data_IF_973778724108
#
_entry.id   IF_973778724108
#
_cell.length_a   1.000
_cell.length_b   1.000
_cell.length_c   1.000
_cell.angle_alpha   90.00
_cell.angle_beta   90.00
_cell.angle_gamma   90.00
#
_symmetry.space_group_name_H-M   'P 1'
#
loop_
_entity.id
_entity.type
_entity.pdbx_description
1 polymer ?
#
# COMPACT_ATOMS: atom_id res chain seq x y z
N UNK A 1 -2.65 -10.17 13.83
CA UNK A 1 -1.54 -9.04 12.73
C UNK A 1 -2.69 -8.84 11.79
N UNK A 2 -3.39 -7.55 11.58
CA UNK A 2 -4.38 -7.24 10.65
C UNK A 2 -3.74 -7.19 9.14
N UNK A 3 -3.92 -7.82 8.36
CA UNK A 3 -3.15 -8.03 6.98
C UNK A 3 -3.66 -6.88 6.08
N UNK A 4 -2.79 -6.39 5.60
CA UNK A 4 -2.62 -5.06 5.02
C UNK A 4 -3.09 -5.12 3.41
N UNK A 5 -3.51 -3.94 2.82
CA UNK A 5 -4.13 -3.98 1.36
C UNK A 5 -2.35 -4.50 0.31
N UNK A 6 -1.35 -4.58 0.70
CA UNK A 6 -1.00 -5.37 -0.01
C UNK A 6 -1.28 -7.19 -0.37
N UNK A 7 -1.43 -7.51 -1.65
CA UNK A 7 -1.29 -8.55 -1.77
C UNK A 7 -0.74 -9.91 -2.33
N UNK A 8 -0.24 -9.16 -3.42
CA UNK A 8 1.16 -9.30 -4.07
C UNK A 8 2.06 -8.63 -4.76
N UNK A 9 3.92 -9.05 -4.58
CA UNK A 9 4.42 -8.21 -5.55
C UNK A 9 4.51 -8.89 -6.84
N UNK A 10 4.28 -8.83 -7.86
CA UNK A 10 4.30 -9.50 -9.37
C UNK A 10 5.53 -8.80 -9.96
N UNK A 11 6.45 -8.43 -9.57
CA UNK A 11 8.22 -8.14 -10.46
C UNK A 11 8.59 -6.76 -9.40
N UNK A 12 9.88 -7.18 -9.29
CA UNK A 12 10.41 -6.16 -9.42
C UNK A 12 11.72 -5.50 -10.27
N UNK A 13 11.94 -4.91 -11.32
CA UNK A 13 12.50 -4.34 -12.28
C UNK A 13 13.58 -3.93 -11.59
N UNK A 14 15.12 -3.70 -12.31
CA UNK A 14 16.27 -2.87 -11.85
C UNK A 14 16.89 -2.87 -13.51
N UNK A 15 18.03 -1.71 -13.37
CA UNK A 15 19.04 -1.79 -14.07
C UNK A 15 20.09 -2.09 -13.41
N UNK A 16 21.27 -3.23 -13.96
CA UNK A 16 22.10 -3.80 -13.61
C UNK A 16 23.69 -2.77 -13.69
N UNK A 17 24.57 -3.04 -12.99
CA UNK A 17 25.92 -2.21 -12.98
C UNK A 17 26.28 -1.93 -14.73
N UNK A 18 25.62 -2.95 -15.55
CA UNK A 18 26.21 -3.22 -16.83
C UNK A 18 25.35 -2.12 -17.98
N UNK A 19 24.34 -1.59 -17.00
CA UNK A 19 23.19 -1.12 -17.63
C UNK A 19 22.20 -1.25 -18.48
N UNK A 20 22.20 -2.91 -18.42
CA UNK A 20 20.94 -3.78 -18.61
C UNK A 20 19.75 -3.80 -17.61
N UNK A 21 18.45 -4.01 -18.30
CA UNK A 21 17.24 -4.68 -17.52
C UNK A 21 17.41 -5.59 -16.83
N UNK A 22 16.67 -6.04 -15.53
CA UNK A 22 16.59 -7.20 -15.33
C UNK A 22 15.92 -7.00 -14.19
N UNK A 23 15.26 -8.44 -14.53
CA UNK A 23 13.91 -8.33 -12.47
C UNK A 23 14.60 -9.34 -12.02
N UNK A 24 14.49 -8.74 -10.99
CA UNK A 24 14.75 -9.73 -9.45
C UNK A 24 14.18 -11.26 -9.15
N UNK A 25 14.88 -12.48 -9.08
CA UNK A 25 13.81 -13.57 -8.99
C UNK A 25 13.17 -13.24 -7.81
N UNK A 26 12.25 -13.88 -7.31
CA UNK A 26 11.15 -14.09 -6.30
C UNK A 26 11.39 -14.87 -4.99
N UNK A 27 12.91 -15.42 -5.91
CA UNK A 27 13.84 -16.37 -4.85
C UNK A 27 14.29 -15.69 -3.55
N UNK A 28 14.38 -14.21 -4.07
CA UNK A 28 15.48 -13.04 -3.96
C UNK A 28 14.90 -12.60 -2.05
N UNK A 29 13.66 -12.17 -2.40
CA UNK A 29 12.73 -11.45 -1.43
C UNK A 29 11.69 -11.76 -1.07
N UNK A 30 11.20 -11.21 -0.15
CA UNK A 30 9.92 -11.45 0.80
C UNK A 30 9.30 -10.66 0.67
N UNK A 31 7.54 -10.59 1.28
CA UNK A 31 6.86 -9.70 1.16
C UNK A 31 6.24 -9.78 2.55
N UNK A 32 6.84 -8.44 3.32
CA UNK A 32 5.84 -8.60 4.74
C UNK A 32 4.42 -7.51 4.22
N UNK A 33 3.41 -7.99 4.74
CA UNK A 33 2.42 -8.05 4.38
C UNK A 33 1.67 -7.45 5.75
N UNK A 34 2.11 -6.85 6.56
CA UNK A 34 1.11 -6.36 7.63
C UNK A 34 0.65 -5.25 7.65
N UNK A 35 -0.35 -4.90 8.76
CA UNK A 35 -0.91 -3.72 8.45
C UNK A 35 -0.60 -2.78 7.15
N UNK A 36 -0.68 -1.87 7.37
CA UNK A 36 -0.83 -0.34 6.42
C UNK A 36 0.71 -0.09 6.05
N UNK A 37 1.75 -0.92 6.29
CA UNK A 37 3.07 -0.72 6.30
C UNK A 37 4.16 -1.89 5.56
N UNK A 38 3.05 -2.61 4.23
CA UNK A 38 3.76 -3.72 3.81
C UNK A 38 5.42 -3.32 3.52
N UNK A 39 6.01 -3.68 3.68
CA UNK A 39 7.56 -3.76 2.87
C UNK A 39 8.10 -5.39 2.52
N UNK A 40 9.16 -4.62 1.66
CA UNK A 40 10.10 -5.87 0.81
C UNK A 40 11.00 -6.23 1.30
N UNK A 41 11.41 -7.50 2.03
CA UNK A 41 12.39 -8.06 2.78
C UNK A 41 13.03 -9.11 1.98
N UNK A 42 14.67 -9.04 2.43
CA UNK A 42 15.29 -10.01 1.98
C UNK A 42 15.24 -11.26 2.52
N UNK A 43 15.27 -12.36 1.38
CA UNK A 43 15.64 -13.74 2.46
C UNK A 43 16.81 -14.16 3.07
N UNK A 44 16.52 -14.89 3.77
CA UNK A 44 18.18 -15.38 4.54
C UNK A 44 18.99 -15.76 3.68
N UNK A 45 20.22 -15.28 4.15
CA UNK A 45 21.37 -15.31 3.02
C UNK A 45 21.48 -14.62 1.80
N UNK A 46 20.04 -14.16 1.19
CA UNK A 46 20.27 -13.36 0.24
C UNK A 46 20.21 -12.00 0.12
N UNK A 47 20.95 -11.50 -0.87
CA UNK A 47 21.46 -9.48 -1.49
C UNK A 47 21.34 -8.97 -2.18
N UNK A 48 20.92 -7.64 -2.26
CA UNK A 48 20.43 -6.72 -3.04
C UNK A 48 21.17 -6.60 -4.22
N UNK A 49 21.17 -7.09 -5.85
CA UNK A 49 21.98 -7.17 -6.81
C UNK A 49 22.78 -5.69 -6.54
N UNK A 50 23.52 -5.56 -7.23
CA UNK A 50 24.34 -4.22 -7.67
C UNK A 50 23.11 -4.04 -8.90
N UNK A 51 23.22 -2.29 -8.56
CA UNK A 51 22.08 -1.73 -9.56
C UNK A 51 23.38 -0.32 -10.11
N UNK A 52 23.07 -0.14 -11.06
CA UNK A 52 23.24 1.44 -11.69
C UNK A 52 23.45 2.44 -11.43
N UNK A 53 23.96 3.09 -10.46
CA UNK A 53 23.46 4.65 -9.88
C UNK A 53 22.97 5.32 -10.80
N UNK A 54 21.62 6.01 -9.58
CA UNK A 54 20.90 6.81 -10.39
C UNK A 54 19.79 6.38 -11.67
N UNK A 55 19.81 4.85 -11.62
CA UNK A 55 18.85 4.06 -12.27
C UNK A 55 17.66 4.20 -11.37
N UNK A 56 16.30 3.91 -11.76
CA UNK A 56 15.10 3.34 -11.10
C UNK A 56 14.95 1.94 -10.68
N UNK A 57 14.37 1.64 -9.91
CA UNK A 57 13.83 0.09 -9.46
C UNK A 57 12.34 0.28 -9.77
N UNK A 58 12.35 -0.23 -10.31
CA UNK A 58 10.13 -1.05 -10.58
C UNK A 58 9.53 -1.67 -9.83
N UNK A 59 8.78 -1.39 -9.23
CA UNK A 59 8.40 -2.32 -8.48
C UNK A 59 6.42 -2.81 -8.77
N UNK A 60 6.57 -3.76 -9.11
CA UNK A 60 4.41 -4.02 -10.06
C UNK A 60 4.42 -4.93 -8.72
N UNK A 61 2.80 -4.55 -7.88
CA UNK A 61 2.23 -5.24 -7.20
C UNK A 61 1.26 -4.90 -7.12
N UNK A 62 0.02 -5.82 -6.28
CA UNK A 62 -1.34 -6.04 -6.74
C UNK A 62 -1.90 -5.49 -5.20
N UNK A 63 -2.67 -4.16 -4.73
CA UNK A 63 -2.79 -4.13 -3.36
C UNK A 63 -4.34 -3.64 -4.05
N UNK A 64 -5.18 -4.28 -2.86
CA UNK A 64 -6.87 -4.55 -2.52
C UNK A 64 -6.92 -5.26 -1.14
N UNK A 65 -8.39 -6.59 -1.69
CA UNK A 65 -8.61 -7.05 -0.91
C UNK A 65 -9.59 -7.29 -0.15
N UNK A 66 -10.39 -7.65 0.67
CA UNK A 66 -11.52 -7.62 2.04
C UNK A 66 -11.57 -6.15 1.99
N UNK A 67 -12.50 -5.43 1.82
CA UNK A 67 -12.46 -3.88 2.62
C UNK A 67 -13.31 -4.32 4.30
N UNK A 68 -12.60 -3.71 5.03
CA UNK A 68 -13.26 -3.77 6.31
C UNK A 68 -14.12 -3.12 6.42
N UNK A 69 -15.36 -3.86 7.74
CA UNK A 69 -16.11 -3.44 7.63
C UNK A 69 -16.86 -1.44 7.97
N UNK A 70 -15.48 -1.29 8.86
CA UNK A 70 -15.40 0.07 9.56
C UNK A 70 -15.47 1.10 8.07
N UNK A 71 -14.27 0.82 7.29
CA UNK A 71 -13.99 1.31 6.16
C UNK A 71 -15.34 1.60 4.95
N UNK A 72 -16.05 0.34 5.06
CA UNK A 72 -17.60 -0.08 4.22
C UNK A 72 -18.20 1.44 4.69
N UNK A 73 -18.28 1.33 6.16
CA UNK A 73 -19.87 1.85 6.75
C UNK A 73 -19.74 4.03 6.73
N UNK A 74 -17.67 3.73 6.79
CA UNK A 74 -17.36 5.28 6.71
C UNK A 74 -18.17 5.30 4.97
N UNK A 75 -17.57 4.51 3.87
CA UNK A 75 -17.89 5.26 2.93
C UNK A 75 -19.72 5.49 2.57
N UNK A 76 -20.12 4.65 3.22
CA UNK A 76 -21.48 5.07 2.88
C UNK A 76 -22.10 6.17 4.09
N UNK A 77 -21.87 6.12 4.74
CA UNK A 77 -21.80 7.84 5.64
C UNK A 77 -21.54 8.68 4.88
N UNK A 78 -19.71 8.92 4.22
CA UNK A 78 -19.76 9.80 3.56
C UNK A 78 -20.55 9.91 2.24
N UNK A 79 -21.03 9.03 1.13
CA UNK A 79 -21.64 8.91 0.46
C UNK A 79 -23.26 9.34 -0.07
N UNK A 80 -23.96 8.92 1.23
CA UNK A 80 -25.30 9.80 1.74
C UNK A 80 -24.85 11.43 2.27
N UNK A 81 -24.20 11.40 2.69
CA UNK A 81 -24.21 12.74 3.23
C UNK A 81 -23.54 13.74 2.21
N UNK A 82 -22.85 13.40 0.99
CA UNK A 82 -22.61 13.83 -0.06
C UNK A 82 -24.07 13.88 -1.33
N UNK A 83 -24.75 12.61 -1.13
CA UNK A 83 -26.27 12.51 -1.94
C UNK A 83 -27.22 13.79 -1.26
N UNK A 84 -27.21 13.70 -0.20
CA UNK A 84 -28.32 15.05 0.74
C UNK A 84 -27.52 16.29 0.56
N UNK A 85 -26.88 16.61 0.93
CA UNK A 85 -25.98 17.90 1.04
C UNK A 85 -24.47 18.17 -0.38
N UNK A 86 -25.72 18.69 -1.28
CA UNK A 86 -24.96 19.35 -2.13
C UNK A 86 -24.14 20.02 -2.34
N UNK A 87 -24.32 20.97 -1.51
CA UNK A 87 -23.01 22.54 -1.02
C UNK A 87 -21.64 21.79 -0.17
N UNK A 88 -20.54 22.48 -0.10
CA UNK A 88 -19.11 22.30 0.20
C UNK A 88 -19.14 22.93 1.64
N UNK A 89 -20.45 22.47 2.60
CA UNK A 89 -20.04 23.38 3.96
C UNK A 89 -18.66 23.12 4.48
N UNK A 90 -18.13 24.26 5.49
CA UNK A 90 -16.92 23.62 6.41
C UNK A 90 -17.56 22.29 7.48
N UNK A 91 -16.20 21.88 6.81
CA UNK A 91 -16.39 20.35 7.86
C UNK A 91 -16.10 21.03 9.30
N UNK A 92 -16.78 20.38 10.33
CA UNK A 92 -16.60 20.32 11.87
C UNK A 92 -15.38 19.32 12.08
N UNK A 93 -14.47 19.72 12.81
CA UNK A 93 -13.33 18.93 13.31
C UNK A 93 -13.00 17.36 13.82
N UNK A 94 -14.18 17.30 13.91
CA UNK A 94 -14.24 15.59 14.23
C UNK A 94 -15.38 14.52 13.87
N UNK A 95 -15.23 13.99 13.09
CA UNK A 95 -16.74 13.19 12.79
C UNK A 95 -17.10 11.77 12.50
N UNK A 96 -18.21 11.16 12.23
CA UNK A 96 -18.36 9.59 12.66
C UNK A 96 -17.17 9.23 11.14
N UNK A 97 -16.68 9.65 10.36
CA UNK A 97 -15.76 9.02 9.25
C UNK A 97 -14.40 9.17 9.91
N UNK A 98 -14.00 10.16 10.76
CA UNK A 98 -12.54 9.97 11.41
C UNK A 98 -12.95 9.21 12.39
N UNK A 99 -13.95 8.79 12.99
CA UNK A 99 -13.95 7.72 14.01
C UNK A 99 -13.84 6.29 13.07
N UNK A 100 -14.28 5.92 12.51
CA UNK A 100 -14.36 5.03 11.61
C UNK A 100 -13.02 4.63 10.83
N UNK A 101 -12.15 5.69 10.38
CA UNK A 101 -10.85 5.68 9.77
C UNK A 101 -9.80 6.22 10.66
N UNK A 102 -10.11 6.07 11.83
CA UNK A 102 -8.85 6.56 12.82
C UNK A 102 -7.64 5.13 13.03
N UNK A 103 -7.96 4.08 13.14
CA UNK A 103 -7.37 2.48 12.84
C UNK A 103 -6.94 2.48 11.41
N UNK A 104 -7.62 2.72 10.44
CA UNK A 104 -7.41 2.78 9.30
C UNK A 104 -6.42 3.52 8.31
N UNK A 105 -5.33 4.78 9.37
CA UNK A 105 -4.63 5.63 9.09
C UNK A 105 -3.32 5.11 9.07
N UNK A 106 -2.41 5.50 8.08
CA UNK A 106 -0.60 5.19 8.18
C UNK A 106 0.10 6.18 9.22
N UNK A 107 0.60 5.58 9.95
CA UNK A 107 1.08 6.49 11.21
C UNK A 107 0.10 6.50 12.86
N UNK A 108 -0.78 6.30 12.73
CA UNK A 108 -1.68 6.16 13.60
C UNK A 108 -1.66 5.72 15.07
#
# INVERSE_FOLDING_TARGET
>A
MLAGPLESVTSIGYVDAAGEAQTLAATVYEEHKDGLEPSIALKPGQSWPGILPGSRITVTAVFGGAVPEEVSHAMLVFVDSAYHVRDNAPRENWTVLDVLLCNHRRGA
#
